data_IF_231082592865
#
_entry.id   IF_231082592865
#
_cell.length_a   1.000
_cell.length_b   1.000
_cell.length_c   1.000
_cell.angle_alpha   90.00
_cell.angle_beta   90.00
_cell.angle_gamma   90.00
#
_symmetry.space_group_name_H-M   'P 1'
#
loop_
_entity.id
_entity.type
_entity.pdbx_description
1 polymer ?
#
# COMPACT_ATOMS: atom_id res chain seq x y z
N UNK A 1 8.18 1.55 14.88
CA UNK A 1 7.30 1.44 13.30
C UNK A 1 7.71 -0.35 13.71
N UNK A 2 6.50 -0.64 12.21
CA UNK A 2 6.32 -2.32 12.47
C UNK A 2 6.45 -2.55 11.08
N UNK A 3 6.26 -3.92 11.03
CA UNK A 3 6.35 -4.34 9.68
C UNK A 3 5.10 -4.42 8.82
N UNK A 4 4.68 -4.91 7.37
CA UNK A 4 3.52 -5.25 7.04
C UNK A 4 2.63 -6.43 7.92
N UNK A 5 3.35 -7.53 7.92
CA UNK A 5 3.01 -8.31 8.44
C UNK A 5 2.58 -8.45 9.90
N UNK A 6 3.50 -7.86 10.54
CA UNK A 6 2.98 -7.43 12.26
C UNK A 6 1.75 -6.35 12.07
N UNK A 7 1.28 -5.83 11.21
CA UNK A 7 0.25 -4.84 11.59
C UNK A 7 -1.08 -5.92 10.99
N UNK A 8 -0.83 -6.59 9.92
CA UNK A 8 -1.57 -7.47 10.05
C UNK A 8 -1.78 -8.64 10.94
N UNK A 9 -1.18 -9.24 11.61
CA UNK A 9 -1.07 -9.90 12.62
C UNK A 9 -2.12 -9.12 13.94
N UNK A 10 -1.81 -7.73 14.13
CA UNK A 10 -2.54 -7.04 15.10
C UNK A 10 -3.81 -6.70 15.09
N UNK A 11 -3.78 -6.27 13.37
CA UNK A 11 -5.58 -6.23 12.95
C UNK A 11 -6.17 -7.43 13.38
N UNK A 12 -5.63 -8.63 12.89
CA UNK A 12 -6.19 -10.22 13.42
C UNK A 12 -6.81 -10.30 15.00
N UNK A 13 -5.85 -10.20 15.52
CA UNK A 13 -5.82 -10.25 16.97
C UNK A 13 -6.55 -9.36 17.82
N UNK A 14 -7.15 -7.94 16.94
CA UNK A 14 -7.71 -7.00 17.69
C UNK A 14 -9.21 -6.99 17.17
N UNK A 15 -9.85 -8.40 16.43
CA UNK A 15 -10.85 -8.34 15.54
C UNK A 15 -11.65 -8.79 16.27
N UNK A 16 -12.73 -8.05 16.85
CA UNK A 16 -14.26 -8.76 17.69
C UNK A 16 -14.78 -10.02 17.37
N UNK A 17 -14.96 -10.60 15.92
CA UNK A 17 -15.39 -11.48 15.48
C UNK A 17 -14.41 -12.25 15.00
N UNK A 18 -14.64 -13.90 15.50
CA UNK A 18 -14.09 -14.94 15.02
C UNK A 18 -13.69 -15.00 13.24
N UNK A 19 -12.35 -15.00 12.67
CA UNK A 19 -11.81 -14.79 11.23
C UNK A 19 -12.23 -16.16 10.80
N UNK A 20 -12.49 -17.03 11.54
CA UNK A 20 -12.53 -18.42 10.61
C UNK A 20 -11.39 -19.08 9.96
N UNK A 21 -11.40 -19.48 8.58
CA UNK A 21 -10.57 -19.97 8.12
C UNK A 21 -9.24 -18.82 7.48
N UNK A 22 -10.07 -17.47 7.60
CA UNK A 22 -9.28 -16.59 6.85
C UNK A 22 -7.67 -16.21 7.71
N UNK A 23 -6.88 -16.48 6.46
CA UNK A 23 -5.30 -16.11 7.21
C UNK A 23 -4.81 -14.76 6.39
N UNK A 24 -3.86 -14.20 6.92
CA UNK A 24 -3.13 -12.62 6.55
C UNK A 24 -1.39 -13.18 6.69
N UNK A 25 -1.54 -12.68 5.48
CA UNK A 25 0.20 -12.40 5.01
C UNK A 25 0.90 -11.26 4.59
N UNK A 26 1.98 -11.19 4.50
CA UNK A 26 2.75 -10.41 3.61
C UNK A 26 4.23 -10.66 3.50
N UNK A 27 4.73 -10.36 2.27
CA UNK A 27 6.70 -10.29 1.73
C UNK A 27 7.14 -9.18 1.97
N UNK A 28 6.31 -8.05 2.34
CA UNK A 28 6.89 -6.51 2.40
C UNK A 28 7.25 -6.54 4.11
N UNK A 29 8.99 -6.14 4.16
CA UNK A 29 9.64 -6.49 5.49
C UNK A 29 10.08 -4.65 6.16
N UNK A 30 9.81 -4.14 4.76
CA UNK A 30 10.00 -2.52 4.97
C UNK A 30 9.10 -2.02 6.34
N UNK A 31 9.73 -1.40 7.02
CA UNK A 31 9.06 -0.70 8.31
C UNK A 31 8.37 0.31 8.54
N UNK A 32 7.03 0.71 9.13
CA UNK A 32 6.52 1.92 8.22
C UNK A 32 5.72 2.26 9.82
N UNK A 33 5.21 3.25 10.14
CA UNK A 33 4.54 3.60 11.42
C UNK A 33 3.16 3.61 10.94
N UNK A 34 2.47 2.94 11.88
CA UNK A 34 0.55 2.65 11.15
C UNK A 34 0.40 2.78 12.21
N UNK A 35 -0.91 3.91 12.37
CA UNK A 35 -1.90 4.10 13.67
C UNK A 35 -3.63 3.96 13.10
N UNK A 36 -3.67 3.09 14.03
CA UNK A 36 -5.58 2.69 13.98
C UNK A 36 -6.24 3.34 14.37
N UNK A 37 -7.32 3.35 14.04
CA UNK A 37 -8.72 4.29 15.99
C UNK A 37 -9.02 2.80 16.05
N UNK A 38 -9.31 2.75 17.32
CA UNK A 38 -10.50 1.63 17.97
C UNK A 38 -12.10 1.91 16.97
N UNK A 39 -12.57 2.51 16.41
CA UNK A 39 -13.48 2.30 15.82
C UNK A 39 -13.75 1.61 14.01
N UNK A 40 -12.48 1.15 13.41
CA UNK A 40 -12.91 1.11 12.09
C UNK A 40 -12.94 -0.25 12.13
N UNK A 41 -13.80 -0.65 11.16
CA UNK A 41 -14.11 -2.27 10.36
C UNK A 41 -12.55 -2.48 9.91
N UNK A 42 -12.34 -4.06 10.02
CA UNK A 42 -11.97 -4.80 9.32
C UNK A 42 -11.11 -4.48 8.12
N UNK A 43 -12.18 -3.91 6.79
CA UNK A 43 -12.09 -3.63 5.99
C UNK A 43 -11.41 -2.18 5.75
N UNK A 44 -12.14 -1.35 6.53
CA UNK A 44 -11.24 0.03 6.22
C UNK A 44 -9.81 -0.14 7.08
N UNK A 45 -9.55 -0.96 8.17
CA UNK A 45 -8.07 -1.30 8.70
C UNK A 45 -7.58 -1.90 7.53
N UNK A 46 -7.86 -2.80 6.42
CA UNK A 46 -6.88 -3.27 5.72
C UNK A 46 -7.07 -2.66 4.25
N UNK A 47 -7.77 -1.98 3.77
CA UNK A 47 -8.06 -1.29 2.53
C UNK A 47 -8.32 -0.15 1.93
N UNK A 48 -9.57 0.39 2.70
CA UNK A 48 -10.20 2.00 2.73
C UNK A 48 -9.79 3.06 3.37
N UNK A 49 -9.36 2.59 4.64
CA UNK A 49 -8.68 3.67 5.47
C UNK A 49 -8.08 4.65 5.17
N UNK A 50 -8.09 5.21 5.42
CA UNK A 50 -6.77 6.80 5.25
C UNK A 50 -5.98 6.22 6.02
N UNK A 51 -5.29 5.61 6.74
CA UNK A 51 -3.81 4.81 6.79
C UNK A 51 -4.50 3.14 7.19
N UNK A 52 -4.73 2.91 5.92
CA UNK A 52 -4.75 1.49 5.51
C UNK A 52 -3.67 0.64 5.61
N UNK A 53 -3.73 -0.74 5.96
CA UNK A 53 -2.07 -1.67 5.85
C UNK A 53 -2.10 -1.59 4.55
N UNK A 54 -2.66 -2.24 3.42
CA UNK A 54 -2.44 -1.59 2.21
C UNK A 54 -1.79 -0.67 1.77
N UNK A 55 -2.31 0.71 1.68
CA UNK A 55 -2.19 1.82 1.52
C UNK A 55 -0.79 2.53 2.02
N UNK A 56 -0.65 1.86 3.51
CA UNK A 56 0.69 2.35 4.19
C UNK A 56 1.90 1.87 3.81
N UNK A 57 1.84 0.66 3.05
CA UNK A 57 2.39 -0.29 2.65
C UNK A 57 2.43 -0.24 1.28
N UNK A 58 1.58 0.81 0.19
CA UNK A 58 1.70 0.51 -1.26
C UNK A 58 1.55 -0.63 -1.40
N UNK A 59 1.40 -2.07 -0.86
CA UNK A 59 0.88 -3.45 -1.25
C UNK A 59 0.14 -3.30 -1.85
N UNK A 60 0.06 -4.55 -3.09
CA UNK A 60 -0.96 -4.99 -3.52
C UNK A 60 -1.63 -6.27 -2.92
N UNK A 61 -2.91 -6.19 -2.61
CA UNK A 61 -3.88 -7.42 -2.01
C UNK A 61 -3.75 -8.64 -2.68
N UNK A 62 -3.09 -9.73 -2.93
CA UNK A 62 -3.28 -10.78 -3.62
C UNK A 62 -4.66 -12.16 -2.37
N UNK A 63 -5.81 -12.25 -3.19
CA UNK A 63 -6.70 -13.27 -2.63
C UNK A 63 -6.50 -14.66 -2.98
N UNK A 64 -6.68 -15.79 -2.51
CA UNK A 64 -6.32 -17.03 -2.66
C UNK A 64 -7.41 -17.77 -1.65
N UNK A 65 -8.75 -17.33 -2.22
CA UNK A 65 -9.73 -18.11 -1.28
C UNK A 65 -9.86 -17.33 0.25
N UNK A 66 -9.63 -18.06 1.37
CA UNK A 66 -9.36 -17.14 2.45
C UNK A 66 -7.93 -16.91 2.83
N UNK A 67 -7.16 -16.98 2.15
CA UNK A 67 -5.54 -16.77 2.12
C UNK A 67 -5.31 -15.34 1.71
N UNK A 68 -5.31 -14.23 2.64
CA UNK A 68 -4.96 -13.07 1.95
C UNK A 68 -3.63 -12.63 1.85
N UNK A 69 -2.66 -12.19 0.98
CA UNK A 69 -1.33 -11.73 0.89
C UNK A 69 -1.25 -10.51 0.32
N UNK A 70 -0.52 -9.56 1.36
CA UNK A 70 -0.34 -8.36 1.11
C UNK A 70 1.27 -8.41 0.34
N UNK A 71 1.09 -8.24 -1.17
CA UNK A 71 2.71 -8.82 -1.58
C UNK A 71 3.63 -7.10 -2.12
N UNK A 72 4.28 -6.70 -1.84
CA UNK A 72 5.27 -6.06 -2.74
C UNK A 72 4.78 -5.20 -3.97
N UNK A 73 4.95 -6.48 -4.76
CA UNK A 73 4.29 -6.52 -6.07
C UNK A 73 3.69 -7.82 -6.65
N UNK A 74 2.47 -7.31 -7.42
CA UNK A 74 1.83 -9.10 -8.20
C UNK A 74 2.84 -8.99 -9.03
N UNK A 75 2.51 -10.45 -9.13
CA UNK A 75 3.31 -10.95 -10.31
C UNK A 75 4.36 -11.70 -10.47
N UNK A 76 4.86 -12.41 -11.20
CA UNK A 76 6.44 -13.09 -10.85
C UNK A 76 7.05 -13.21 -12.55
N UNK A 77 8.53 -13.21 -12.57
CA UNK A 77 9.14 -12.91 -13.74
C UNK A 77 9.13 -14.26 -13.97
N UNK A 78 8.19 -15.00 -15.45
CA UNK A 78 8.11 -16.14 -16.11
C UNK A 78 9.32 -16.72 -17.22
N UNK A 79 10.31 -15.70 -17.26
CA UNK A 79 11.12 -16.27 -18.17
C UNK A 79 10.14 -16.30 -19.44
N UNK A 80 8.83 -15.47 -19.70
CA UNK A 80 8.66 -15.25 -21.08
C UNK A 80 8.60 -14.22 -21.79
N UNK A 81 8.74 -14.38 -22.69
CA UNK A 81 9.22 -13.33 -23.88
C UNK A 81 7.98 -13.25 -24.93
N UNK A 82 7.53 -11.94 -24.61
CA UNK A 82 6.17 -12.28 -25.68
C UNK A 82 6.51 -10.95 -26.52
N UNK A 83 6.99 -11.52 -28.47
CA UNK A 83 6.71 -10.76 -29.27
C UNK A 83 5.67 -10.88 -30.61
N UNK A 84 5.64 -9.77 -31.10
CA UNK A 84 4.87 -9.29 -31.93
C UNK A 84 4.03 -10.71 -32.60
N UNK A 85 5.28 -10.97 -33.38
CA UNK A 85 5.40 -12.18 -35.09
C UNK A 85 5.56 -13.63 -34.21
N UNK A 86 5.07 -13.97 -32.91
CA UNK A 86 5.21 -15.19 -32.60
C UNK A 86 4.03 -15.37 -31.82
N UNK A 87 3.89 -15.00 -30.33
CA UNK A 87 2.98 -15.08 -29.40
C UNK A 87 1.60 -14.11 -29.63
N UNK A 88 2.04 -13.34 -30.06
CA UNK A 88 0.42 -12.32 -29.77
C UNK A 88 0.15 -11.99 -31.05
N UNK A 89 -1.50 -12.25 -31.02
CA UNK A 89 -2.49 -12.10 -31.99
C UNK A 89 -2.93 -11.22 -32.16
N UNK A 90 -3.01 -10.11 -31.44
CA UNK A 90 -3.12 -9.01 -31.59
C UNK A 90 -2.54 -7.94 -29.91
N UNK A 91 -2.68 -6.77 -30.59
CA UNK A 91 -2.01 -5.40 -29.74
C UNK A 91 -2.65 -4.67 -29.54
N UNK A 92 -3.46 -3.81 -28.74
CA UNK A 92 -3.93 -2.53 -28.87
C UNK A 92 -2.93 -1.83 -27.30
N UNK A 93 -2.64 -0.91 -27.64
CA UNK A 93 -1.75 0.09 -26.94
C UNK A 93 -2.29 1.27 -26.32
N UNK A 94 -2.99 1.76 -25.54
CA UNK A 94 -3.85 2.66 -25.58
C UNK A 94 -2.18 3.75 -24.49
N UNK A 95 -2.31 5.47 -24.95
CA UNK A 95 -1.33 5.66 -23.99
C UNK A 95 -2.44 6.87 -24.03
N UNK A 96 -1.86 7.76 -22.52
CA UNK A 96 -2.93 8.66 -21.93
C UNK A 96 -1.89 9.65 -20.84
N UNK A 97 -1.71 10.96 -21.30
CA UNK A 97 -0.71 11.51 -20.32
C UNK A 97 -1.43 12.96 -19.40
N UNK A 98 -2.74 13.01 -19.49
CA UNK A 98 -3.14 14.04 -18.85
C UNK A 98 -3.35 13.87 -17.44
N UNK A 99 -2.76 12.85 -16.82
CA UNK A 99 -2.39 12.90 -15.37
C UNK A 99 -1.25 12.56 -14.77
N UNK A 100 -0.08 12.69 -16.26
CA UNK A 100 0.97 12.30 -15.86
C UNK A 100 2.09 13.82 -14.75
N UNK A 101 2.53 13.37 -13.55
CA UNK A 101 2.43 14.62 -12.65
C UNK A 101 4.36 14.45 -12.34
N UNK A 102 5.36 15.47 -12.81
CA UNK A 102 6.67 15.22 -12.21
C UNK A 102 7.47 15.42 -11.21
N UNK A 103 6.46 16.82 -10.49
CA UNK A 103 6.83 17.09 -9.13
C UNK A 103 5.82 16.88 -8.39
N UNK A 104 6.51 16.79 -7.04
CA UNK A 104 5.17 16.79 -5.45
C UNK A 104 5.75 17.38 -4.41
N UNK A 105 4.71 18.23 -4.07
CA UNK A 105 4.81 19.56 -2.99
C UNK A 105 4.43 18.59 -2.03
N UNK A 106 5.01 18.60 -0.73
CA UNK A 106 4.00 17.97 0.61
C UNK A 106 4.24 18.77 1.59
N UNK A 107 3.04 18.86 2.16
CA UNK A 107 3.18 20.34 3.54
C UNK A 107 2.39 19.33 4.67
N UNK A 108 3.39 19.13 5.84
CA UNK A 108 2.73 19.04 7.19
C UNK A 108 2.77 19.59 8.33
N UNK A 109 2.10 20.52 8.98
CA UNK A 109 2.61 21.15 10.09
C UNK A 109 1.33 20.21 11.20
N UNK A 110 2.34 20.74 12.42
CA UNK A 110 2.17 19.96 13.20
C UNK A 110 2.52 20.43 14.85
N UNK A 111 1.97 20.13 16.00
CA UNK A 111 2.50 20.66 16.85
C UNK A 111 3.17 19.79 17.93
N UNK A 112 4.60 19.95 18.31
CA UNK A 112 5.13 19.03 19.26
C UNK A 112 4.67 19.37 20.55
N UNK A 113 4.92 17.94 21.22
CA UNK A 113 3.99 18.02 22.72
C UNK A 113 4.74 18.93 23.85
N UNK A 114 4.35 19.82 24.38
CA UNK A 114 5.00 20.71 24.99
C UNK A 114 5.36 22.38 24.57
N UNK A 115 5.12 22.38 23.00
CA UNK A 115 5.82 23.54 22.26
C UNK A 115 3.96 24.26 22.09
N UNK A 116 4.43 25.93 22.81
CA UNK A 116 3.26 26.25 21.95
C UNK A 116 3.38 26.82 20.53
N UNK A 117 4.25 27.17 19.65
CA UNK A 117 4.32 26.99 18.28
C UNK A 117 4.19 25.90 17.35
N UNK A 118 3.22 25.52 16.35
CA UNK A 118 3.13 25.15 15.31
C UNK A 118 4.81 25.00 14.23
N UNK A 119 5.07 23.54 14.26
CA UNK A 119 6.22 23.61 13.09
C UNK A 119 5.53 23.04 11.97
N UNK A 120 5.78 24.09 10.41
CA UNK A 120 5.48 23.06 9.77
C UNK A 120 6.88 22.31 8.67
N UNK A 121 6.65 21.39 8.30
CA UNK A 121 7.50 20.48 7.29
C UNK A 121 7.29 20.49 5.75
N UNK A 122 8.30 21.21 4.80
CA UNK A 122 7.81 20.73 3.61
C UNK A 122 8.86 20.28 2.37
N UNK A 123 7.87 19.46 1.75
CA UNK A 123 9.18 18.71 1.18
C UNK A 123 8.93 18.55 -0.56
N UNK A 124 9.87 18.22 -1.41
CA UNK A 124 9.48 18.71 -2.66
C UNK A 124 10.22 17.65 -3.20
N UNK A 125 9.65 16.68 -4.02
CA UNK A 125 9.94 14.99 -4.82
C UNK A 125 9.84 15.71 -6.23
N UNK A 126 11.15 15.59 -7.11
CA UNK A 126 11.02 15.83 -8.91
C UNK A 126 11.04 14.50 -9.17
N UNK A 127 10.85 14.06 -10.30
CA UNK A 127 10.90 12.68 -10.92
C UNK A 127 11.97 12.83 -11.62
N UNK A 128 13.25 11.78 -11.94
CA UNK A 128 14.45 11.61 -12.90
C UNK A 128 13.87 12.09 -13.93
N UNK A 129 12.93 12.47 -14.69
CA UNK A 129 12.18 12.27 -16.25
C UNK A 129 11.64 13.72 -16.55
N UNK A 130 12.24 14.95 -15.57
CA UNK A 130 12.27 16.24 -15.75
C UNK A 130 12.49 16.79 -16.66
#
# INVERSE_FOLDING_TARGET
SQSCGMALSRMVQNTKTALGDFSFNSDIQDRRTFNTTETETLYSVLLDGKHSIVGTWEGELVRDNFAMTVKKSRGENRGVVITTHKNLKDYQRTKNSQNVVTRIHARSTFKPEGAEKETTIRVTVDSPLI
#
